data_IF_478426939280
#
_entry.id   IF_478426939280
#
_cell.length_a   1.000
_cell.length_b   1.000
_cell.length_c   1.000
_cell.angle_alpha   90.00
_cell.angle_beta   90.00
_cell.angle_gamma   90.00
#
_symmetry.space_group_name_H-M   'P 1'
#
loop_
_entity.id
_entity.type
_entity.pdbx_description
1 polymer ?
#
# COMPACT_ATOMS: atom_id res chain seq x y z
N UNK A 1 -10.80 -13.05 7.96
CA UNK A 1 -10.17 -12.79 7.04
C UNK A 1 -9.05 -12.64 7.73
N UNK A 2 -8.44 -13.17 8.75
CA UNK A 2 -7.40 -13.06 9.79
C UNK A 2 -6.39 -14.50 9.74
N UNK A 3 -6.45 -15.58 8.95
CA UNK A 3 -5.73 -16.31 8.71
C UNK A 3 -4.87 -16.21 8.14
N UNK A 4 -5.28 -15.69 6.82
CA UNK A 4 -4.12 -15.08 5.26
C UNK A 4 -2.78 -14.30 5.93
N UNK A 5 -2.90 -13.17 6.59
CA UNK A 5 -1.80 -12.30 7.28
C UNK A 5 -0.54 -13.32 7.96
N UNK A 6 -0.82 -13.96 9.05
CA UNK A 6 0.40 -14.57 9.52
C UNK A 6 0.61 -15.67 8.59
N UNK A 7 0.21 -16.19 7.59
CA UNK A 7 0.32 -17.01 6.85
C UNK A 7 1.35 -16.77 5.62
N UNK A 8 1.43 -15.85 5.17
CA UNK A 8 1.50 -14.70 3.95
C UNK A 8 2.90 -14.39 4.06
N UNK A 9 3.90 -14.91 3.23
CA UNK A 9 5.44 -13.96 3.36
C UNK A 9 5.39 -12.61 2.44
N UNK A 10 4.19 -12.46 1.58
CA UNK A 10 3.86 -11.30 0.97
C UNK A 10 2.75 -10.78 0.94
N UNK A 11 2.42 -9.82 1.54
CA UNK A 11 0.69 -9.03 1.53
C UNK A 11 1.27 -7.59 0.46
N UNK A 12 -0.19 -7.86 -0.59
CA UNK A 12 -0.13 -6.84 -1.50
C UNK A 12 -1.30 -5.21 -1.43
N UNK A 13 -1.67 -5.06 0.20
CA UNK A 13 -2.84 -4.19 0.73
C UNK A 13 -2.83 -2.45 -0.75
N UNK A 14 -4.10 -2.54 -1.18
CA UNK A 14 -4.63 -1.03 -1.37
C UNK A 14 -4.38 -0.14 -0.34
N UNK A 15 -4.67 0.97 0.23
CA UNK A 15 -5.09 2.34 0.93
C UNK A 15 -6.06 1.59 2.14
N UNK A 16 -7.46 0.85 0.91
CA UNK A 16 -8.17 1.32 2.48
C UNK A 16 -7.69 -0.66 3.35
N UNK A 17 -7.34 -1.63 2.23
CA UNK A 17 -7.09 -2.69 2.97
C UNK A 17 -6.11 -2.47 4.13
N UNK A 18 -4.84 -1.52 4.15
CA UNK A 18 -4.03 -1.42 4.78
C UNK A 18 -4.90 -0.71 5.76
N UNK A 19 -5.28 0.33 5.62
CA UNK A 19 -6.20 0.60 7.14
C UNK A 19 -7.33 -0.01 7.90
N UNK A 20 -7.79 -1.21 6.91
CA UNK A 20 -8.41 -2.78 7.81
C UNK A 20 -7.62 -3.21 8.25
N UNK A 21 -6.31 -3.75 8.40
CA UNK A 21 -5.04 -4.62 8.68
C UNK A 21 -4.36 -3.59 9.64
N UNK A 22 -4.13 -2.87 9.62
CA UNK A 22 -3.55 -2.21 10.71
C UNK A 22 -4.70 -1.39 11.67
N UNK A 23 -5.96 -1.61 11.52
CA UNK A 23 -6.82 -0.86 12.76
C UNK A 23 -6.61 0.32 12.61
N UNK A 24 -6.43 1.48 12.01
CA UNK A 24 -6.08 2.99 12.06
C UNK A 24 -6.16 3.72 10.59
N UNK A 25 -6.52 4.65 10.57
CA UNK A 25 -6.34 5.07 9.59
C UNK A 25 -4.81 5.47 9.07
N UNK A 26 -4.76 6.01 7.49
CA UNK A 26 -2.89 6.18 7.40
C UNK A 26 -3.71 6.91 6.03
N UNK A 27 -2.60 8.44 6.14
CA UNK A 27 -3.08 10.00 5.80
C UNK A 27 -1.98 10.18 4.81
N UNK A 28 -0.71 9.65 5.02
CA UNK A 28 0.58 9.91 3.89
C UNK A 28 1.07 8.85 3.83
N UNK A 29 2.45 9.16 3.33
CA UNK A 29 3.23 8.05 2.68
C UNK A 29 4.35 7.28 4.05
N UNK A 30 4.69 8.44 4.86
CA UNK A 30 5.00 8.11 6.71
C UNK A 30 4.17 7.33 7.02
N UNK A 31 3.10 7.57 7.21
CA UNK A 31 2.09 6.49 8.00
C UNK A 31 1.91 5.33 7.35
N UNK A 32 1.61 4.92 5.69
CA UNK A 32 1.87 3.93 5.26
C UNK A 32 2.84 2.98 5.33
N UNK A 33 4.14 3.60 5.47
CA UNK A 33 5.83 2.59 6.27
C UNK A 33 5.21 2.28 7.34
N UNK A 34 5.10 2.96 8.46
CA UNK A 34 4.32 2.63 9.45
C UNK A 34 3.74 1.45 9.77
N UNK A 35 2.60 1.70 8.98
CA UNK A 35 1.20 0.66 9.15
C UNK A 35 1.71 -0.58 8.82
N UNK A 36 2.73 -0.48 7.42
CA UNK A 36 3.09 -1.57 6.39
C UNK A 36 4.00 -2.30 7.32
N UNK A 37 5.08 -1.79 8.59
CA UNK A 37 5.91 -2.58 9.09
C UNK A 37 5.12 -2.91 10.32
N UNK A 38 3.67 -2.65 11.16
CA UNK A 38 2.95 -3.01 11.91
C UNK A 38 2.60 -4.46 11.11
N UNK A 39 2.07 -4.95 9.73
CA UNK A 39 2.10 -5.56 9.32
C UNK A 39 2.98 -6.77 9.24
N UNK A 40 4.31 -6.13 8.97
CA UNK A 40 5.18 -6.89 8.95
C UNK A 40 5.92 -7.60 10.12
N UNK A 41 5.99 -7.27 11.37
CA UNK A 41 5.84 -7.94 12.32
C UNK A 41 4.69 -9.04 12.98
N UNK A 42 3.99 -8.99 12.22
CA UNK A 42 2.78 -10.19 12.32
C UNK A 42 2.82 -11.27 11.51
N UNK A 43 4.03 -11.12 10.09
CA UNK A 43 3.94 -12.34 9.44
C UNK A 43 4.90 -11.88 8.35
N UNK A 44 4.39 -11.13 7.24
CA UNK A 44 4.76 -11.07 6.22
C UNK A 44 6.19 -10.38 6.11
N UNK A 45 7.27 -10.79 5.06
CA UNK A 45 8.42 -9.68 5.27
C UNK A 45 8.52 -9.02 4.57
N UNK A 46 7.69 -8.56 3.64
CA UNK A 46 7.09 -7.83 2.14
C UNK A 46 5.64 -7.42 2.43
N UNK A 47 5.63 -5.92 2.71
CA UNK A 47 4.18 -5.33 1.92
C UNK A 47 4.76 -4.07 0.86
N UNK A 48 3.74 -4.62 -0.08
CA UNK A 48 3.32 -4.37 -1.51
C UNK A 48 1.78 -2.91 -0.92
N UNK A 49 2.55 -1.49 -1.14
CA UNK A 49 0.62 -1.25 -1.06
C UNK A 49 0.60 -0.70 -2.65
N UNK A 50 -0.12 -1.53 -3.13
CA UNK A 50 -0.09 -1.44 -4.33
C UNK A 50 -1.08 -0.11 -5.04
N UNK A 51 -1.77 0.45 -3.58
CA UNK A 51 -2.31 2.30 -4.36
C UNK A 51 -2.19 2.83 -3.04
N UNK A 52 -1.55 4.09 -3.00
CA UNK A 52 -1.59 5.13 -2.06
C UNK A 52 -2.49 5.75 -1.66
N UNK A 53 -3.28 6.17 -3.18
CA UNK A 53 -4.32 6.89 -3.47
C UNK A 53 -4.61 8.34 -2.64
N UNK A 54 -5.15 8.67 -1.44
CA UNK A 54 -4.97 9.74 -0.88
C UNK A 54 -3.76 10.10 -0.35
N UNK A 55 -3.01 9.02 -0.02
CA UNK A 55 -1.69 9.29 1.33
C UNK A 55 -0.91 9.04 0.47
N UNK A 56 -0.99 9.15 -0.88
CA UNK A 56 0.29 9.67 -2.24
C UNK A 56 1.17 11.18 -1.81
N UNK A 57 2.03 11.39 -2.22
CA UNK A 57 2.50 12.64 -2.40
C UNK A 57 1.36 13.18 -3.51
N UNK A 58 1.73 13.02 -4.10
CA UNK A 58 0.47 13.39 -5.25
C UNK A 58 -0.62 12.46 -5.66
N UNK A 59 -2.08 13.56 -5.52
CA UNK A 59 -3.34 13.35 -5.97
C UNK A 59 -3.76 12.69 -7.45
N UNK A 60 -2.67 13.53 -7.91
CA UNK A 60 -2.86 13.39 -9.47
C UNK A 60 -1.86 11.99 -10.23
N UNK A 61 -1.20 11.32 -9.21
CA UNK A 61 -0.53 9.90 -9.98
C UNK A 61 -0.92 8.92 -9.23
N UNK A 62 -0.51 7.85 -9.84
CA UNK A 62 -1.01 6.68 -9.72
C UNK A 62 0.27 6.06 -8.75
N UNK A 63 0.46 6.03 -7.30
CA UNK A 63 1.63 5.97 -6.19
C UNK A 63 1.11 4.27 -5.63
N UNK A 64 2.39 3.56 -5.62
CA UNK A 64 2.84 2.38 -4.96
C UNK A 64 4.14 2.46 -4.14
N UNK A 65 3.84 1.47 -2.93
CA UNK A 65 5.12 1.23 -2.14
C UNK A 65 5.14 0.38 -1.80
N UNK A 66 6.58 0.05 -1.99
CA UNK A 66 7.21 -1.39 -1.34
C UNK A 66 7.88 -1.37 -0.03
N UNK A 67 7.60 -2.34 0.94
CA UNK A 67 8.24 -2.05 2.59
C UNK A 67 8.56 -3.40 2.91
N UNK A 68 9.92 -2.92 3.60
CA UNK A 68 10.29 -4.43 4.46
C UNK A 68 10.66 -3.90 5.63
N UNK A 69 11.61 -4.82 6.57
CA UNK A 69 11.64 -4.47 8.01
C UNK A 69 12.89 -3.00 7.37
N UNK A 70 13.52 -2.90 6.86
CA UNK A 70 14.92 -2.11 6.86
C UNK A 70 14.26 -0.96 5.79
N UNK A 71 13.90 -0.73 4.73
CA UNK A 71 14.11 -0.56 3.21
C UNK A 71 12.65 -0.04 2.92
N UNK A 72 12.34 0.92 2.12
CA UNK A 72 11.02 1.25 1.64
C UNK A 72 11.41 2.08 0.56
N UNK A 73 10.59 1.02 -0.66
CA UNK A 73 11.29 2.16 -2.30
C UNK A 73 9.66 2.60 -2.37
N UNK A 74 9.59 3.64 -2.60
CA UNK A 74 8.12 4.49 -3.63
C UNK A 74 8.48 4.18 -5.54
N UNK A 75 7.00 4.10 -5.81
CA UNK A 75 7.31 4.51 -7.06
C UNK A 75 6.16 5.07 -8.01
N UNK A 76 6.24 5.78 -8.23
CA UNK A 76 4.90 6.78 -8.74
C UNK A 76 4.54 6.68 -10.52
N UNK A 77 3.85 6.92 -11.14
CA UNK A 77 3.14 6.89 -12.41
C UNK A 77 2.52 7.52 -12.55
N UNK A 78 2.62 8.09 -13.81
CA UNK A 78 0.99 8.99 -13.94
C UNK A 78 -0.01 8.54 -14.26
N UNK A 79 -1.41 8.61 -13.85
CA UNK A 79 -2.77 8.15 -14.28
C UNK A 79 -3.01 7.99 -15.73
N UNK A 80 -3.41 6.80 -15.89
CA UNK A 80 -4.17 6.29 -17.66
C UNK A 80 -5.68 7.00 -17.41
N UNK A 81 -6.09 7.64 -17.86
CA UNK A 81 -7.50 7.66 -18.10
C UNK A 81 -7.65 6.85 -19.34
N UNK A 82 -8.44 5.51 -19.20
CA UNK A 82 -9.08 4.42 -19.98
C UNK A 82 -10.44 5.22 -20.27
N UNK A 83 -10.38 6.27 -20.83
CA UNK A 83 -11.54 6.27 -21.65
C UNK A 83 -11.01 5.60 -23.29
N UNK A 84 -11.54 4.46 -23.38
CA UNK A 84 -11.83 4.40 -24.56
C UNK A 84 -12.94 5.21 -25.56
N UNK A 85 -12.47 5.29 -26.41
CA UNK A 85 -13.08 6.32 -27.65
C UNK A 85 -14.07 5.25 -27.74
N UNK A 86 -14.97 5.46 -27.50
CA UNK A 86 -16.40 4.66 -28.43
C UNK A 86 -16.51 5.77 -29.63
N UNK A 87 -15.65 5.41 -31.00
CA UNK A 87 -16.24 5.73 -31.98
C UNK A 87 -16.77 4.20 -32.56
#
# INVERSE_FOLDING_TARGET
MRHGLPASDIIAPNLVELEILCEHAVNNVEEAVLAARELIAQGPQIVLVKHLARAGYSRDRFEMLLVTADEAWHISRPLVDLVCASR
#
